data_IF_425535470650
#
_entry.id   IF_425535470650
#
_cell.length_a   1.000
_cell.length_b   1.000
_cell.length_c   1.000
_cell.angle_alpha   90.00
_cell.angle_beta   90.00
_cell.angle_gamma   90.00
#
_symmetry.space_group_name_H-M   'P 1'
#
loop_
_entity.id
_entity.type
_entity.pdbx_description
1 polymer ?
#
# COMPACT_ATOMS: atom_id res chain seq x y z
N UNK A 1 -93.65 -3.70 61.93
CA UNK A 1 -94.04 -3.45 60.97
C UNK A 1 -93.11 -2.31 60.58
N UNK A 2 -91.97 -2.03 60.33
CA UNK A 2 -91.65 -0.68 59.27
C UNK A 2 -90.24 -1.56 58.58
N UNK A 3 -90.09 -1.22 56.96
CA UNK A 3 -88.89 -1.98 56.41
C UNK A 3 -88.23 -0.66 55.93
N UNK A 4 -87.18 -1.08 56.42
CA UNK A 4 -85.84 -0.11 56.40
C UNK A 4 -85.20 0.22 55.00
N UNK A 5 -85.10 0.89 54.29
CA UNK A 5 -84.60 0.84 53.05
C UNK A 5 -82.47 1.40 53.04
N UNK A 6 -81.75 -0.15 52.55
CA UNK A 6 -80.46 -0.09 52.43
C UNK A 6 -80.31 0.57 50.91
N UNK A 7 -79.85 2.41 51.11
CA UNK A 7 -78.81 2.19 49.89
C UNK A 7 -77.74 2.30 49.80
N UNK A 8 -77.77 1.45 48.07
CA UNK A 8 -76.15 1.04 47.97
C UNK A 8 -75.73 2.26 47.37
N UNK A 9 -74.42 2.22 47.70
CA UNK A 9 -73.38 3.69 47.03
C UNK A 9 -72.32 3.04 46.41
N UNK A 10 -72.93 3.20 45.21
CA UNK A 10 -71.70 2.59 43.87
C UNK A 10 -70.01 3.50 44.32
N UNK A 11 -69.21 2.52 44.44
CA UNK A 11 -68.11 3.45 44.03
C UNK A 11 -67.15 3.46 42.91
N UNK A 12 -67.42 4.31 42.22
CA UNK A 12 -66.47 4.49 41.10
C UNK A 12 -64.63 4.49 41.47
N UNK A 13 -64.25 4.14 40.49
CA UNK A 13 -62.48 3.81 41.13
C UNK A 13 -62.29 4.40 39.48
N UNK A 14 -61.48 5.44 39.49
CA UNK A 14 -60.54 6.11 38.25
C UNK A 14 -59.33 5.36 38.38
N UNK A 15 -59.05 4.71 37.31
CA UNK A 15 -57.98 4.36 36.94
C UNK A 15 -57.48 5.15 36.26
N UNK A 16 -56.27 5.73 36.57
CA UNK A 16 -55.17 6.56 35.99
C UNK A 16 -54.11 5.54 35.56
N UNK A 17 -54.32 5.58 34.22
CA UNK A 17 -53.12 4.64 33.28
C UNK A 17 -52.19 5.84 33.13
N UNK A 18 -50.79 5.27 33.70
CA UNK A 18 -49.81 5.85 33.63
C UNK A 18 -49.03 5.54 32.00
N UNK A 19 -49.09 6.29 31.21
CA UNK A 19 -48.54 5.59 30.11
C UNK A 19 -46.94 6.36 30.23
N UNK A 20 -46.25 4.91 30.16
CA UNK A 20 -44.77 5.40 30.21
C UNK A 20 -44.17 5.40 28.97
N UNK A 21 -43.41 6.71 28.61
CA UNK A 21 -43.09 7.00 27.36
C UNK A 21 -42.28 6.36 27.20
N UNK A 22 -41.37 5.09 27.01
CA UNK A 22 -40.17 4.32 26.61
C UNK A 22 -39.21 4.99 25.38
N UNK A 23 -38.36 5.89 26.02
CA UNK A 23 -37.66 6.50 24.75
C UNK A 23 -36.91 4.97 24.44
N UNK A 24 -37.09 5.03 23.36
CA UNK A 24 -36.08 3.59 22.84
C UNK A 24 -34.54 4.56 22.36
N UNK A 25 -33.34 4.88 23.25
CA UNK A 25 -32.28 5.04 22.87
C UNK A 25 -31.91 4.20 21.65
N UNK A 26 -31.66 4.65 20.36
CA UNK A 26 -31.31 4.39 18.85
C UNK A 26 -29.81 4.51 19.43
N UNK A 27 -28.93 3.07 19.27
CA UNK A 27 -27.75 3.40 19.33
C UNK A 27 -27.34 3.97 17.86
N UNK A 28 -26.67 5.46 17.81
CA UNK A 28 -25.95 5.87 16.72
C UNK A 28 -24.62 4.99 16.73
N UNK A 29 -24.81 3.87 15.54
CA UNK A 29 -23.55 3.53 14.85
C UNK A 29 -22.58 4.77 14.69
N UNK A 30 -21.98 4.84 14.85
CA UNK A 30 -20.89 5.77 14.19
C UNK A 30 -20.53 5.28 12.51
N UNK A 31 -20.63 5.81 11.31
CA UNK A 31 -20.41 4.88 10.25
C UNK A 31 -18.98 4.49 10.67
N UNK A 32 -18.36 3.68 10.00
CA UNK A 32 -16.53 3.46 9.91
C UNK A 32 -16.50 4.54 9.05
N UNK A 33 -15.03 5.27 8.87
CA UNK A 33 -14.90 6.37 7.74
C UNK A 33 -14.54 6.16 6.45
N UNK A 34 -15.06 6.43 5.41
CA UNK A 34 -14.61 5.35 4.11
C UNK A 34 -13.23 5.55 3.72
N UNK A 35 -13.11 4.25 3.35
CA UNK A 35 -11.54 3.91 2.87
C UNK A 35 -10.91 5.14 1.84
N UNK A 36 -11.55 5.86 1.58
CA UNK A 36 -10.89 7.07 1.11
C UNK A 36 -10.54 8.32 1.80
N UNK A 37 -10.83 8.19 3.30
CA UNK A 37 -10.82 9.85 4.24
C UNK A 37 -9.43 8.99 5.46
N UNK A 38 -9.27 7.31 5.46
CA UNK A 38 -8.36 6.71 6.00
C UNK A 38 -7.12 6.78 5.07
N UNK A 39 -7.03 6.69 3.87
CA UNK A 39 -5.88 6.41 2.57
C UNK A 39 -5.76 7.88 2.30
N UNK A 40 -5.71 8.70 2.70
CA UNK A 40 -4.92 10.22 2.29
C UNK A 40 -3.67 10.66 2.19
N UNK A 41 -3.21 9.74 1.37
CA UNK A 41 -1.52 9.64 0.85
C UNK A 41 -1.40 10.71 0.02
N UNK A 42 -0.31 11.39 -0.13
CA UNK A 42 -0.30 12.02 -1.20
C UNK A 42 -0.11 11.22 -2.48
N UNK A 43 -0.54 11.05 -3.37
CA UNK A 43 -0.30 10.43 -5.09
C UNK A 43 0.29 11.59 -5.88
N UNK A 44 1.10 10.86 -6.52
CA UNK A 44 2.13 11.51 -7.52
C UNK A 44 1.88 11.17 -8.61
N UNK A 45 1.24 12.15 -9.82
CA UNK A 45 0.79 11.60 -11.22
C UNK A 45 2.45 11.72 -12.08
N UNK A 46 2.16 9.79 -12.42
CA UNK A 46 3.80 9.75 -13.99
C UNK A 46 2.62 10.19 -15.05
N UNK A 47 3.15 11.00 -15.78
CA UNK A 47 2.66 11.37 -17.32
C UNK A 47 2.88 9.90 -18.12
N UNK A 48 1.36 9.89 -19.03
CA UNK A 48 1.80 9.02 -20.18
C UNK A 48 2.78 9.62 -20.76
N UNK A 49 3.84 8.84 -21.40
CA UNK A 49 4.65 8.55 -22.71
C UNK A 49 5.71 7.59 -22.90
N UNK A 50 6.90 7.05 -23.03
CA UNK A 50 7.78 6.74 -23.49
C UNK A 50 8.98 6.34 -22.18
N UNK A 51 9.29 5.46 -21.70
CA UNK A 51 10.42 5.62 -20.61
C UNK A 51 11.62 4.08 -21.37
N UNK A 52 12.64 4.25 -20.89
CA UNK A 52 13.66 3.05 -20.81
C UNK A 52 13.50 2.19 -19.69
N UNK A 53 12.95 1.08 -20.19
CA UNK A 53 12.82 0.35 -19.22
C UNK A 53 13.92 -0.58 -19.00
N UNK A 54 14.27 -1.49 -18.38
CA UNK A 54 15.46 -2.41 -17.92
C UNK A 54 16.77 -1.75 -18.22
N UNK A 55 18.32 -2.40 -17.99
CA UNK A 55 19.01 -2.62 -18.64
C UNK A 55 19.65 -2.60 -19.62
N UNK A 56 21.04 -2.20 -19.86
CA UNK A 56 21.83 -2.45 -21.23
C UNK A 56 22.43 -3.58 -21.41
N UNK A 57 22.82 -4.37 -21.91
CA UNK A 57 23.55 -5.76 -21.67
C UNK A 57 25.07 -5.48 -21.26
N UNK A 58 25.05 -5.96 -20.22
CA UNK A 58 26.54 -5.92 -19.40
C UNK A 58 26.50 -4.81 -18.51
N UNK A 59 25.21 -4.55 -18.14
CA UNK A 59 24.91 -3.40 -17.27
C UNK A 59 23.72 -4.46 -15.87
N UNK A 60 24.45 -3.91 -15.16
CA UNK A 60 22.77 -4.82 -13.95
C UNK A 60 22.49 -6.62 -14.13
N UNK A 61 21.71 -7.11 -13.64
CA UNK A 61 21.57 -8.31 -14.09
C UNK A 61 20.58 -9.10 -15.45
N UNK A 62 20.91 -10.78 -15.85
CA UNK A 62 20.13 -10.82 -16.57
C UNK A 62 18.94 -11.02 -17.04
N UNK A 63 18.51 -10.60 -15.96
CA UNK A 63 16.47 -10.58 -16.18
C UNK A 63 16.76 -9.14 -16.26
N UNK A 64 17.28 -8.32 -15.97
CA UNK A 64 16.91 -6.60 -16.01
C UNK A 64 16.94 -6.51 -17.59
N UNK A 65 17.47 -7.43 -18.32
CA UNK A 65 17.95 -7.14 -20.33
C UNK A 65 16.45 -7.75 -21.23
N UNK A 66 16.81 -7.36 -22.17
CA UNK A 66 17.37 -5.97 -22.60
C UNK A 66 16.59 -4.82 -22.35
N UNK A 67 17.65 -3.59 -22.54
CA UNK A 67 16.44 -2.38 -22.31
C UNK A 67 15.28 -1.68 -22.92
N UNK A 68 14.82 -1.56 -22.62
CA UNK A 68 13.93 -1.23 -24.01
C UNK A 68 12.74 -0.18 -23.89
N UNK A 69 12.01 0.40 -25.13
CA UNK A 69 11.67 1.75 -25.00
C UNK A 69 9.81 1.39 -24.73
N UNK A 70 9.17 1.72 -23.25
CA UNK A 70 8.28 0.86 -22.98
C UNK A 70 6.87 2.51 -22.97
N UNK A 71 6.13 2.20 -23.34
CA UNK A 71 5.35 3.69 -23.34
C UNK A 71 4.28 2.96 -22.42
N UNK A 72 3.85 4.24 -21.29
CA UNK A 72 2.80 3.88 -20.19
C UNK A 72 1.61 5.04 -20.47
N UNK A 73 0.41 4.40 -20.31
CA UNK A 73 -0.70 5.44 -19.91
C UNK A 73 -0.44 6.49 -18.57
N UNK A 74 -1.25 7.66 -18.49
CA UNK A 74 -1.04 8.17 -17.55
C UNK A 74 -1.28 7.71 -15.66
N UNK A 75 -0.74 7.35 -14.72
CA UNK A 75 -1.33 6.73 -13.57
C UNK A 75 -0.84 7.86 -12.50
N UNK A 76 -1.68 7.63 -11.27
CA UNK A 76 -0.28 8.34 -9.68
C UNK A 76 -0.69 7.29 -8.94
N UNK A 77 0.78 6.95 -8.45
CA UNK A 77 1.13 6.50 -7.62
C UNK A 77 1.28 6.84 -6.30
N UNK A 78 1.56 6.59 -4.87
CA UNK A 78 1.76 6.65 -3.58
C UNK A 78 2.92 6.82 -3.22
N UNK A 79 2.97 8.24 -3.22
CA UNK A 79 4.44 8.94 -3.01
C UNK A 79 5.47 8.25 -2.06
N UNK A 80 4.90 7.77 -1.26
CA UNK A 80 5.95 6.59 -0.22
C UNK A 80 4.86 5.23 -0.16
N UNK A 81 5.91 4.67 0.48
CA UNK A 81 5.20 3.75 0.43
C UNK A 81 4.25 3.39 1.74
N UNK A 82 3.08 2.42 1.73
CA UNK A 82 2.06 2.06 3.16
C UNK A 82 2.98 2.19 3.98
N UNK A 83 2.48 3.03 5.20
CA UNK A 83 2.71 3.20 6.58
C UNK A 83 2.42 1.85 7.31
N UNK A 84 2.64 1.75 8.62
CA UNK A 84 2.10 0.97 9.64
C UNK A 84 1.07 1.34 10.32
N UNK A 85 0.62 2.97 10.28
CA UNK A 85 -0.42 3.35 10.49
C UNK A 85 -1.49 3.05 9.92
N UNK A 86 -1.70 3.26 9.07
CA UNK A 86 -2.27 3.53 7.17
C UNK A 86 -2.68 1.82 7.40
N UNK A 87 -2.02 0.78 7.23
CA UNK A 87 -2.14 -0.68 7.33
C UNK A 87 -3.05 -0.92 8.51
N UNK A 88 -2.70 -0.50 9.90
CA UNK A 88 -3.46 -0.80 10.74
C UNK A 88 -4.94 -0.36 10.59
N UNK A 89 -5.39 0.77 10.08
CA UNK A 89 -6.40 1.49 9.58
C UNK A 89 -7.68 0.48 8.87
N UNK A 90 -6.75 0.23 7.71
CA UNK A 90 -7.20 -0.58 7.56
C UNK A 90 -7.50 -2.09 7.84
N UNK A 91 -6.80 -2.54 8.81
CA UNK A 91 -7.32 -3.77 9.76
C UNK A 91 -8.12 -3.70 10.66
N UNK A 92 -8.11 -2.61 10.88
CA UNK A 92 -8.82 -1.91 11.86
C UNK A 92 -10.81 -1.89 11.06
N UNK A 93 -10.56 -1.58 10.16
CA UNK A 93 -12.07 -1.36 9.48
C UNK A 93 -12.36 -2.66 8.73
N UNK A 94 -11.78 -3.84 8.08
CA UNK A 94 -12.05 -4.40 7.38
C UNK A 94 -11.64 -5.80 8.45
N UNK A 95 -10.97 -5.86 9.59
CA UNK A 95 -11.15 -7.08 9.97
C UNK A 95 -10.38 -8.08 9.40
N UNK A 96 -8.89 -7.50 8.38
CA UNK A 96 -7.78 -8.17 7.52
C UNK A 96 -6.76 -8.20 9.07
N UNK A 97 -6.39 -9.66 9.26
CA UNK A 97 -4.84 -10.20 9.69
C UNK A 97 -4.24 -8.58 9.92
N UNK A 98 -3.25 -8.45 10.78
CA UNK A 98 -2.25 -7.61 11.06
C UNK A 98 -1.13 -8.44 11.22
N UNK A 99 -0.17 -7.99 10.29
CA UNK A 99 1.33 -8.88 10.13
C UNK A 99 1.78 -9.14 11.30
N UNK A 100 2.49 -10.10 11.59
CA UNK A 100 3.19 -10.18 12.58
C UNK A 100 4.43 -8.97 13.12
N UNK A 101 4.35 -8.63 14.07
CA UNK A 101 5.46 -8.00 14.41
C UNK A 101 6.56 -8.39 13.71
N UNK A 102 7.56 -7.04 13.02
CA UNK A 102 8.45 -7.41 12.79
C UNK A 102 9.87 -6.73 13.70
N UNK A 103 9.90 -6.32 14.51
CA UNK A 103 10.74 -5.99 15.34
C UNK A 103 10.95 -7.07 17.16
N UNK A 104 9.71 -7.81 17.25
CA UNK A 104 9.70 -8.84 18.22
C UNK A 104 8.70 -9.86 18.06
N UNK A 105 7.96 -9.98 19.48
CA UNK A 105 6.83 -11.07 19.19
C UNK A 105 5.70 -10.69 19.18
N UNK A 106 4.84 -11.48 19.14
CA UNK A 106 3.62 -11.02 18.62
C UNK A 106 2.71 -10.24 17.28
N UNK A 107 1.71 -9.62 17.40
CA UNK A 107 1.33 -8.28 15.89
C UNK A 107 1.87 -7.09 16.11
N UNK A 108 2.50 -6.30 14.41
CA UNK A 108 2.22 -5.57 14.58
C UNK A 108 1.35 -4.48 15.29
N UNK A 109 0.39 -4.48 15.57
CA UNK A 109 -0.57 -4.07 15.91
C UNK A 109 -0.48 -3.76 17.79
N UNK A 110 0.56 -4.28 18.16
CA UNK A 110 0.65 -4.01 19.61
C UNK A 110 2.35 -3.90 19.66
N UNK A 111 2.69 -2.98 18.88
CA UNK A 111 3.43 -1.71 18.31
C UNK A 111 3.34 -0.49 18.88
N UNK A 112 4.40 0.27 19.01
CA UNK A 112 4.11 1.75 18.93
C UNK A 112 5.16 2.35 18.70
N UNK A 113 4.64 3.32 18.25
CA UNK A 113 5.99 4.62 17.86
C UNK A 113 6.82 3.85 16.88
N UNK A 114 6.01 3.56 15.81
CA UNK A 114 6.64 2.89 14.74
C UNK A 114 5.57 3.14 13.14
N UNK A 115 4.69 4.09 13.90
CA UNK A 115 3.41 4.94 13.25
C UNK A 115 4.22 5.03 11.43
N UNK A 116 4.85 5.51 11.58
CA UNK A 116 5.30 6.58 10.16
C UNK A 116 6.20 5.38 9.79
N UNK A 117 6.49 4.33 10.11
CA UNK A 117 7.38 2.99 8.64
C UNK A 117 6.83 2.24 8.06
N UNK A 118 7.09 2.09 7.15
CA UNK A 118 7.24 1.69 5.81
C UNK A 118 6.33 0.06 6.63
N UNK A 119 5.16 -0.36 6.17
CA UNK A 119 4.21 -1.99 6.83
C UNK A 119 5.54 -2.76 6.32
N UNK A 120 6.48 -3.50 7.14
CA UNK A 120 6.83 -4.94 6.33
C UNK A 120 6.09 -6.23 6.86
N UNK A 121 6.50 -7.28 6.50
CA UNK A 121 5.98 -8.38 6.63
C UNK A 121 4.72 -8.77 6.42
N UNK A 122 3.92 -8.13 5.19
CA UNK A 122 2.73 -8.12 4.46
C UNK A 122 3.56 -9.41 3.07
N UNK A 123 1.89 -10.05 3.26
CA UNK A 123 2.70 -11.37 1.96
C UNK A 123 1.88 -9.81 0.59
N UNK A 124 2.38 -11.17 -0.59
CA UNK A 124 1.57 -9.76 -1.63
C UNK A 124 -0.12 -9.89 -1.71
N UNK A 125 -0.95 -10.98 -0.88
CA UNK A 125 -2.32 -11.10 -0.79
C UNK A 125 -2.54 -9.73 -0.01
N UNK A 126 -1.91 -8.92 1.33
CA UNK A 126 -1.89 -8.37 1.96
C UNK A 126 -2.27 -7.33 1.36
N UNK A 127 -0.74 -7.16 0.60
CA UNK A 127 -0.89 -5.42 0.02
C UNK A 127 -1.78 -5.58 -1.13
N UNK A 128 -2.45 -6.51 -1.79
CA UNK A 128 -2.96 -6.17 -3.29
C UNK A 128 -4.57 -6.22 -2.07
N UNK A 129 -4.74 -6.74 -0.99
CA UNK A 129 -6.17 -6.69 -0.13
C UNK A 129 -6.07 -5.09 0.18
N UNK A 130 -5.13 -4.16 0.50
CA UNK A 130 -5.16 -3.35 1.32
C UNK A 130 -5.13 -1.85 -0.15
N UNK A 131 -4.17 -2.33 -0.90
CA UNK A 131 -4.86 -1.67 -2.14
C UNK A 131 -5.87 -1.38 -2.64
N UNK A 132 -6.61 -2.49 -2.88
CA UNK A 132 -7.89 -2.86 -3.54
C UNK A 132 -9.29 -1.90 -2.07
N UNK A 133 -8.69 -1.63 -0.97
CA UNK A 133 -9.74 -1.07 0.10
C UNK A 133 -9.59 0.39 -0.51
N UNK A 134 -8.68 0.39 -0.04
CA UNK A 134 -7.78 2.06 -0.66
C UNK A 134 -8.40 2.24 -1.89
N UNK A 135 -9.05 1.66 -3.04
CA UNK A 135 -9.50 1.82 -4.44
C UNK A 135 -8.26 2.40 -5.29
N UNK A 136 -7.50 1.43 -4.75
CA UNK A 136 -6.38 1.68 -6.01
C UNK A 136 -6.20 0.02 -6.12
N UNK A 137 -4.74 -0.02 -6.81
CA UNK A 137 -4.17 -1.96 -7.02
C UNK A 137 -2.62 -1.60 -6.57
N UNK A 138 -1.89 -2.27 -6.66
CA UNK A 138 -0.11 -2.70 -7.04
C UNK A 138 0.01 -1.98 -8.34
N UNK A 139 1.23 -1.52 -8.18
CA UNK A 139 1.99 -0.98 -9.21
C UNK A 139 1.88 -2.06 -10.28
N UNK A 140 2.27 -2.08 -11.64
CA UNK A 140 3.22 -3.04 -12.04
C UNK A 140 4.72 -2.84 -12.21
N UNK A 141 5.34 -3.83 -12.84
CA UNK A 141 7.05 -3.73 -12.69
C UNK A 141 7.05 -2.60 -13.12
N UNK A 142 6.80 -2.27 -14.42
CA UNK A 142 6.64 -1.45 -15.58
C UNK A 142 6.78 0.17 -15.08
N UNK A 143 5.24 0.64 -14.13
CA UNK A 143 4.82 1.61 -13.53
C UNK A 143 5.89 1.58 -12.59
N UNK A 144 5.93 1.07 -11.60
CA UNK A 144 7.11 1.29 -10.72
C UNK A 144 8.42 1.30 -11.05
N UNK A 145 9.06 1.08 -12.25
CA UNK A 145 10.39 1.43 -12.60
C UNK A 145 10.36 2.93 -13.16
N UNK A 146 9.20 3.09 -13.92
CA UNK A 146 9.20 4.83 -14.82
C UNK A 146 9.03 5.48 -13.62
N UNK A 147 7.89 5.33 -12.61
CA UNK A 147 8.01 6.19 -11.48
C UNK A 147 9.17 6.59 -9.91
N UNK A 148 10.26 5.49 -10.72
CA UNK A 148 11.63 5.32 -9.90
C UNK A 148 12.34 6.37 -10.86
N UNK A 149 12.57 5.98 -12.15
CA UNK A 149 13.68 6.42 -12.60
C UNK A 149 13.70 7.51 -13.60
N UNK A 150 12.29 8.06 -14.04
CA UNK A 150 11.97 9.10 -14.97
C UNK A 150 11.81 8.23 -16.13
N UNK A 151 12.55 8.72 -17.37
CA UNK A 151 12.61 8.97 -18.91
C UNK A 151 14.10 8.87 -19.36
N UNK A 152 15.14 9.14 -18.55
CA UNK A 152 16.26 9.44 -19.03
C UNK A 152 17.29 7.91 -18.81
N UNK A 153 17.16 7.27 -17.75
CA UNK A 153 17.51 5.75 -18.01
C UNK A 153 18.64 5.86 -16.73
N UNK A 154 18.52 6.69 -15.93
CA UNK A 154 19.26 6.89 -14.76
C UNK A 154 19.33 5.64 -13.87
N UNK A 155 20.46 5.84 -13.08
CA UNK A 155 21.19 4.35 -11.98
C UNK A 155 19.80 4.19 -11.15
N UNK A 156 19.65 5.27 -10.54
CA UNK A 156 19.11 5.48 -9.30
C UNK A 156 17.75 6.67 -9.14
N UNK A 157 17.60 6.87 -8.74
CA UNK A 157 15.95 7.91 -8.20
C UNK A 157 16.27 9.19 -8.37
N UNK A 158 17.47 9.81 -7.91
CA UNK A 158 18.32 11.05 -7.73
C UNK A 158 19.42 10.97 -9.17
N UNK A 159 19.58 9.82 -9.88
CA UNK A 159 20.59 10.14 -11.43
C UNK A 159 21.45 8.98 -10.64
N UNK A 160 23.03 9.32 -11.08
CA UNK A 160 24.17 8.46 -11.54
C UNK A 160 24.92 8.85 -10.22
N UNK A 161 24.86 9.03 -9.34
CA UNK A 161 25.55 9.37 -8.47
C UNK A 161 25.85 8.39 -7.27
N UNK A 162 27.00 8.05 -6.86
CA UNK A 162 27.15 6.91 -6.01
C UNK A 162 25.70 6.76 -4.61
N UNK A 163 25.20 5.80 -4.91
CA UNK A 163 24.22 5.78 -3.65
C UNK A 163 24.92 6.36 -1.87
N UNK A 164 24.40 7.10 -0.86
CA UNK A 164 24.92 6.80 0.18
C UNK A 164 23.90 6.80 0.95
N UNK A 165 23.90 6.64 2.62
CA UNK A 165 22.83 6.72 3.52
C UNK A 165 22.30 8.13 3.69
N UNK A 166 22.51 9.15 2.97
CA UNK A 166 21.56 10.52 2.61
C UNK A 166 20.72 10.29 1.51
N UNK A 167 20.74 9.32 1.11
CA UNK A 167 19.47 9.24 -0.19
C UNK A 167 18.62 8.10 -0.04
N UNK A 168 19.15 6.93 0.54
CA UNK A 168 18.79 5.53 0.41
C UNK A 168 19.19 5.05 1.66
N UNK A 169 17.90 4.37 2.76
CA UNK A 169 18.60 3.13 3.52
C UNK A 169 19.15 1.72 3.17
N UNK A 170 19.69 1.55 2.76
CA UNK A 170 20.46 0.20 2.44
C UNK A 170 21.61 -0.10 2.91
N UNK A 171 22.01 -1.44 2.99
CA UNK A 171 23.55 -1.91 3.26
C UNK A 171 23.59 -1.79 4.93
N UNK A 172 22.53 -2.50 5.41
CA UNK A 172 22.43 -2.24 7.04
C UNK A 172 22.60 -3.82 7.75
N UNK A 173 22.80 -3.61 9.21
CA UNK A 173 22.54 -4.53 9.70
C UNK A 173 21.23 -4.11 10.20
N UNK A 174 20.98 -5.38 11.39
CA UNK A 174 19.57 -5.31 12.18
C UNK A 174 19.75 -4.23 13.37
N UNK A 175 18.91 -3.79 13.36
CA UNK A 175 19.03 -2.49 14.91
C UNK A 175 17.14 -2.32 15.14
N UNK A 176 16.63 -3.53 15.16
CA UNK A 176 15.11 -2.90 15.69
C UNK A 176 14.49 -2.33 15.07
N UNK A 177 13.59 -1.42 15.51
CA UNK A 177 12.69 -0.22 15.25
C UNK A 177 14.08 1.12 14.34
N UNK A 178 14.87 1.10 14.61
CA UNK A 178 15.47 2.15 14.00
C UNK A 178 16.19 1.53 12.52
N UNK A 179 16.00 0.37 12.26
CA UNK A 179 16.27 -0.57 10.73
C UNK A 179 15.67 0.37 9.52
N UNK A 180 14.12 0.58 9.76
CA UNK A 180 13.35 1.19 8.90
C UNK A 180 13.31 2.43 9.03
N UNK A 181 13.60 3.27 8.09
CA UNK A 181 13.47 4.94 8.47
C UNK A 181 12.06 5.34 8.01
N UNK A 182 11.56 6.56 8.86
CA UNK A 182 10.12 6.68 8.82
C UNK A 182 9.77 7.12 7.32
N UNK A 183 8.77 7.18 6.46
CA UNK A 183 8.68 7.33 4.82
C UNK A 183 9.00 8.83 4.76
N UNK A 184 9.47 8.97 3.30
CA UNK A 184 10.31 10.07 2.78
C UNK A 184 10.54 10.82 3.61
N UNK A 185 11.64 10.55 4.68
CA UNK A 185 12.53 10.88 5.82
C UNK A 185 14.07 11.46 5.06
N UNK A 186 14.50 11.06 3.71
CA UNK A 186 15.51 11.15 3.31
C UNK A 186 15.17 11.71 1.48
N UNK A 187 14.86 13.28 1.43
CA UNK A 187 14.56 13.79 0.41
C UNK A 187 15.26 14.13 -0.79
N UNK A 188 16.74 13.48 -0.52
CA UNK A 188 17.68 13.38 -1.45
C UNK A 188 17.48 12.40 -2.02
N UNK A 189 17.33 11.53 -2.22
CA UNK A 189 16.50 10.36 -2.47
C UNK A 189 15.47 10.51 -3.68
N UNK A 190 14.77 11.50 -3.56
CA UNK A 190 13.47 11.65 -4.37
C UNK A 190 13.65 11.08 -5.66
N UNK A 191 12.21 10.71 -6.64
CA UNK A 191 12.29 10.70 -7.82
C UNK A 191 12.43 11.76 -8.91
N UNK A 192 12.37 11.75 -9.91
CA UNK A 192 12.34 12.95 -10.83
C UNK A 192 10.77 13.30 -10.63
N UNK A 193 9.79 12.23 -10.57
CA UNK A 193 8.59 12.97 -10.26
C UNK A 193 8.26 13.27 -8.76
N UNK A 194 9.51 13.08 -7.56
CA UNK A 194 8.88 13.63 -6.22
C UNK A 194 8.54 12.14 -5.77
N UNK A 195 8.93 10.95 -6.32
CA UNK A 195 8.41 9.83 -5.66
C UNK A 195 9.35 9.36 -4.48
N UNK A 196 9.13 9.00 -3.23
CA UNK A 196 10.06 9.04 -2.07
C UNK A 196 10.51 7.44 -1.84
N UNK A 197 11.50 6.88 -1.26
CA UNK A 197 12.00 6.00 -1.02
C UNK A 197 11.60 4.84 -1.81
N UNK A 198 12.36 5.18 -3.58
CA UNK A 198 12.20 4.11 -4.17
C UNK A 198 13.60 3.65 -4.79
N UNK A 199 14.40 3.67 -3.35
CA UNK A 199 15.67 2.63 -3.52
C UNK A 199 16.06 2.67 -1.59
N UNK A 200 15.83 1.47 -1.23
CA UNK A 200 16.06 0.65 0.18
C UNK A 200 15.14 0.64 0.64
N UNK A 201 14.97 1.16 2.20
CA UNK A 201 14.27 1.07 2.92
C UNK A 201 13.02 -0.12 3.01
N UNK A 202 11.80 -0.38 2.38
CA UNK A 202 11.13 -1.80 2.11
C UNK A 202 11.24 -2.00 0.57
N UNK A 203 11.82 -2.92 0.26
CA UNK A 203 11.61 -3.28 -1.17
C UNK A 203 9.72 -3.37 -1.55
N UNK A 204 9.09 -3.76 -2.28
CA UNK A 204 7.99 -2.76 -2.56
C UNK A 204 7.78 -4.52 -3.77
N UNK A 205 6.08 -5.08 -3.04
CA UNK A 205 5.60 -6.04 -4.32
C UNK A 205 5.00 -4.96 -5.17
N UNK A 206 5.19 -5.72 -6.19
CA UNK A 206 4.46 -5.24 -7.73
C UNK A 206 3.10 -6.22 -8.01
N UNK A 207 2.81 -6.38 -8.78
CA UNK A 207 1.39 -7.10 -9.64
C UNK A 207 1.92 -7.95 -10.24
N UNK A 208 2.90 -8.31 -10.85
CA UNK A 208 3.40 -9.26 -12.05
C UNK A 208 4.18 -9.96 -11.55
N UNK A 209 3.50 -11.39 -12.14
CA UNK A 209 4.77 -12.63 -12.39
C UNK A 209 5.92 -12.28 -12.21
N UNK A 210 6.90 -12.42 -11.68
CA UNK A 210 8.18 -12.77 -11.62
C UNK A 210 8.51 -13.50 -12.86
N UNK A 211 9.06 -13.33 -14.06
CA UNK A 211 9.74 -14.16 -15.45
C UNK A 211 11.17 -13.88 -15.36
N UNK A 212 12.09 -14.36 -15.55
CA UNK A 212 13.92 -14.00 -15.82
C UNK A 212 13.32 -13.12 -17.18
N UNK A 213 12.94 -13.83 -18.10
CA UNK A 213 12.70 -13.82 -19.67
C UNK A 213 12.09 -12.83 -20.10
N UNK A 214 11.12 -12.24 -18.90
CA UNK A 214 9.94 -11.47 -19.46
C UNK A 214 10.12 -9.91 -20.22
N UNK A 215 11.07 -9.53 -20.15
CA UNK A 215 11.70 -7.88 -20.88
C UNK A 215 11.99 -8.45 -22.40
N UNK A 216 12.72 -10.06 -22.72
CA UNK A 216 12.75 -9.90 -24.18
C UNK A 216 11.60 -9.80 -25.32
N UNK A 217 10.23 -10.35 -24.18
CA UNK A 217 8.81 -10.60 -25.43
C UNK A 217 7.36 -10.03 -24.66
N UNK A 218 8.46 -8.87 -23.77
CA UNK A 218 7.24 -7.92 -23.11
C UNK A 218 6.43 -6.69 -23.82
N UNK A 219 5.37 -6.95 -24.12
CA UNK A 219 4.80 -5.48 -25.07
C UNK A 219 4.92 -4.34 -24.79
N UNK A 220 5.40 -3.54 -25.71
CA UNK A 220 6.07 -2.18 -26.13
C UNK A 220 5.14 -1.36 -25.54
N UNK A 221 3.93 -1.72 -24.77
CA UNK A 221 2.81 -0.45 -24.07
C UNK A 221 2.00 -1.13 -22.90
N UNK A 222 2.07 -0.65 -21.80
CA UNK A 222 1.24 -0.94 -20.78
C UNK A 222 1.93 -2.47 -20.41
N UNK A 223 3.23 -2.72 -20.35
CA UNK A 223 3.16 -4.67 -19.86
C UNK A 223 2.68 -4.42 -18.69
N UNK A 224 2.05 -5.94 -18.89
CA UNK A 224 1.50 -6.53 -16.85
C UNK A 224 1.97 -7.52 -16.45
N UNK A 225 3.24 -7.83 -16.63
CA UNK A 225 3.84 -9.00 -16.21
C UNK A 225 3.00 -10.37 -17.31
N UNK A 226 3.93 -11.51 -17.45
CA UNK A 226 3.44 -13.02 -17.86
C UNK A 226 2.08 -13.14 -17.71
N UNK A 227 1.04 -13.23 -19.15
CA UNK A 227 0.18 -13.99 -18.60
C UNK A 227 0.03 -15.41 -17.43
N UNK A 228 0.95 -15.94 -17.75
CA UNK A 228 0.98 -17.61 -16.96
C UNK A 228 1.50 -16.94 -16.18
N UNK A 229 0.27 -17.84 -14.98
CA UNK A 229 0.56 -17.85 -13.59
C UNK A 229 2.12 -18.50 -13.20
N UNK A 230 2.56 -17.89 -12.84
CA UNK A 230 3.83 -17.82 -12.10
C UNK A 230 3.71 -18.57 -10.78
N UNK A 231 5.12 -19.11 -10.06
CA UNK A 231 5.21 -19.09 -8.54
C UNK A 231 5.13 -18.03 -7.52
N UNK A 232 6.25 -17.31 -7.92
CA UNK A 232 6.44 -15.63 -7.54
C UNK A 232 6.13 -14.91 -8.14
N UNK A 233 6.17 -13.97 -6.85
CA UNK A 233 6.05 -12.09 -7.90
C UNK A 233 7.31 -11.43 -7.68
N UNK A 234 7.13 -10.58 -8.52
CA UNK A 234 8.29 -9.49 -8.75
C UNK A 234 8.19 -8.40 -7.49
N UNK A 235 9.35 -8.40 -7.06
CA UNK A 235 9.23 -6.87 -6.10
C UNK A 235 10.67 -6.20 -6.40
N UNK A 236 10.94 -4.63 -6.24
CA UNK A 236 11.60 -4.04 -6.58
C UNK A 236 11.83 -3.04 -5.77
N UNK A 237 13.02 -2.21 -5.50
CA UNK A 237 13.71 -1.29 -4.90
C UNK A 237 14.55 -1.75 -4.48
N UNK A 238 14.81 -2.87 -3.81
CA UNK A 238 15.77 -3.18 -2.52
C UNK A 238 15.37 -2.90 -1.20
N UNK A 239 15.60 -3.44 -0.15
CA UNK A 239 15.52 -3.15 1.24
C UNK A 239 16.62 -2.34 2.09
N UNK A 240 16.60 -1.84 3.22
CA UNK A 240 17.50 -1.55 4.25
C UNK A 240 18.81 -2.63 4.58
N UNK A 241 18.78 -3.79 3.98
CA UNK A 241 19.88 -4.83 4.20
C UNK A 241 20.55 -5.34 2.75
N UNK A 242 20.21 -4.63 1.83
CA UNK A 242 19.98 -4.58 0.33
C UNK A 242 21.15 -4.37 -0.18
N UNK A 243 22.50 -4.74 -1.02
CA UNK A 243 23.52 -4.40 -1.39
C UNK A 243 23.36 -3.16 -2.71
N UNK A 244 24.01 -2.39 -2.74
CA UNK A 244 23.97 -1.25 -3.45
C UNK A 244 23.49 -1.53 -5.35
N UNK A 245 24.03 -2.70 -5.39
CA UNK A 245 23.47 -3.68 -6.65
C UNK A 245 21.87 -3.95 -6.63
N UNK A 246 21.00 -4.04 -5.76
CA UNK A 246 19.99 -4.28 -4.96
C UNK A 246 19.08 -2.99 -5.56
N UNK A 247 19.26 -1.77 -5.11
CA UNK A 247 18.82 -0.64 -4.70
C UNK A 247 18.37 0.01 -5.92
N UNK A 248 18.91 0.33 -7.71
CA UNK A 248 18.75 0.62 -8.37
C UNK A 248 17.96 0.36 -9.27
N UNK A 249 17.47 0.92 -9.75
CA UNK A 249 15.97 1.39 -10.68
C UNK A 249 15.87 0.14 -11.45
N UNK A 250 16.41 -0.70 -12.40
CA UNK A 250 16.25 -1.58 -12.83
C UNK A 250 16.20 -2.80 -11.66
N UNK A 251 17.24 -2.71 -10.47
CA UNK A 251 17.19 -4.29 -9.78
C UNK A 251 15.60 -4.82 -9.73
N UNK A 252 15.39 -6.47 -10.25
CA UNK A 252 14.33 -7.09 -10.08
C UNK A 252 14.82 -8.19 -9.18
N UNK A 253 13.97 -7.84 -8.03
CA UNK A 253 13.92 -9.23 -6.73
C UNK A 253 12.47 -10.58 -7.41
N UNK A 254 12.15 -10.89 -6.44
CA UNK A 254 10.97 -12.27 -6.66
C UNK A 254 10.90 -12.71 -5.22
N UNK A 255 9.60 -13.33 -4.79
CA UNK A 255 9.10 -13.70 -3.79
C UNK A 255 8.09 -14.74 -3.79
N UNK A 256 7.75 -15.82 -3.11
CA UNK A 256 6.64 -16.72 -2.88
C UNK A 256 5.72 -15.63 -2.87
N UNK A 257 4.42 -15.74 -2.84
CA UNK A 257 2.78 -14.72 -2.80
C UNK A 257 2.75 -14.34 -1.44
N UNK A 258 3.11 -15.80 -0.58
CA UNK A 258 2.97 -15.65 0.94
C UNK A 258 4.31 -15.56 1.60
N UNK A 259 5.39 -15.19 0.80
CA UNK A 259 6.51 -14.30 1.44
C UNK A 259 6.39 -13.05 2.74
N UNK A 260 7.12 -13.25 3.96
CA UNK A 260 6.92 -12.29 4.81
C UNK A 260 8.59 -12.06 4.87
N UNK A 261 8.82 -10.67 4.81
CA UNK A 261 10.23 -10.56 5.33
C UNK A 261 10.29 -9.31 5.85
N UNK A 262 11.09 -9.19 7.29
CA UNK A 262 11.31 -7.66 7.67
C UNK A 262 12.04 -6.68 6.52
N UNK A 263 11.54 -6.64 5.20
CA UNK A 263 12.19 -5.74 4.49
C UNK A 263 11.55 -5.80 3.02
N UNK A 264 10.19 -6.17 3.03
CA UNK A 264 9.32 -6.02 2.24
C UNK A 264 7.86 -5.51 2.69
N UNK A 265 7.32 -4.34 2.13
CA UNK A 265 6.73 -3.52 1.73
C UNK A 265 5.69 -3.41 0.67
N UNK A 266 5.05 -2.27 0.28
CA UNK A 266 4.44 -1.89 -0.75
C UNK A 266 3.78 -0.37 -0.24
N UNK A 267 3.61 0.15 -1.84
CA UNK A 267 2.79 1.28 -2.11
C UNK A 267 1.99 1.15 -3.25
N UNK A 268 0.86 1.94 -3.45
CA UNK A 268 -0.50 1.60 -4.75
C UNK A 268 -0.25 2.37 -5.71
N UNK A 269 -1.16 2.07 -6.83
CA UNK A 269 -1.28 3.07 -7.60
C UNK A 269 -2.43 3.28 -8.05
N UNK A 270 -3.07 4.12 -8.63
CA UNK A 270 -4.37 4.30 -9.48
C UNK A 270 -4.23 4.49 -10.81
N UNK A 271 -4.94 4.44 -11.98
CA UNK A 271 -5.15 4.47 -13.02
C UNK A 271 -6.17 5.64 -13.02
N UNK A 272 -5.73 6.77 -13.90
CA UNK A 272 -6.36 7.80 -13.97
C UNK A 272 -7.19 7.59 -14.93
N UNK A 273 -8.92 7.21 -14.54
CA UNK A 273 -9.88 7.55 -15.75
C UNK A 273 -9.42 8.50 -16.93
N UNK A 274 -9.18 8.15 -17.93
CA UNK A 274 -9.24 8.92 -19.47
C UNK A 274 -10.68 9.63 -19.27
N UNK A 275 -10.94 11.18 -19.28
CA UNK A 275 -11.98 11.45 -19.26
C UNK A 275 -12.67 11.22 -20.91
N UNK A 276 -13.12 10.46 -20.90
CA UNK A 276 -13.60 10.43 -22.64
C UNK A 276 -14.50 11.05 -22.28
N UNK A 277 -14.31 12.67 -23.30
CA UNK A 277 -15.34 13.71 -23.38
C UNK A 277 -16.42 13.17 -24.31
N UNK A 278 -17.61 13.40 -23.50
CA UNK A 278 -18.80 12.87 -24.39
C UNK A 278 -19.07 14.11 -25.23
N UNK A 279 -18.27 13.75 -26.41
CA UNK A 279 -19.01 14.78 -27.46
C UNK A 279 -20.48 14.72 -27.84
#
# INVERSE_FOLDING_TARGET
MTQGLRRRGTRWRIIVAMMALACAVVPVVAAAPAAKELDQVPMVTIPAGAFLMGSPENKGQADEWPQRSVYLDEFAIDQVEVTNERYLAFVATTGHRSPPNPYGTGQLSSVKGVEQLPVVQATWYDAKAYCSWAKKRLPTEAEWEKAARGTDGRLFPWGNEPATSKWANFDREWEEEKTLHPVGSLPGGDSPYGVKDMSGNAREWVQDWYDHEYYQHAPDRNPQGPDKKGVVRSIRGGSWHSPISDITTTARGRGGFALQTHGTGFRCVRGLETQVQQK
#
